data_IF_727274985198
#
_entry.id   IF_727274985198
#
_cell.length_a   1.000
_cell.length_b   1.000
_cell.length_c   1.000
_cell.angle_alpha   90.00
_cell.angle_beta   90.00
_cell.angle_gamma   90.00
#
_symmetry.space_group_name_H-M   'P 1'
#
loop_
_entity.id
_entity.type
_entity.pdbx_description
1 polymer ?
#
# COMPACT_ATOMS: atom_id res chain seq x y z
N UNK A 1 -5.93 3.85 -6.09
CA UNK A 1 -6.01 5.24 -5.73
C UNK A 1 -4.80 5.70 -5.47
N UNK A 2 -3.90 5.97 -4.79
CA UNK A 2 -2.72 6.59 -4.51
C UNK A 2 -1.83 6.48 -5.66
N UNK A 3 -1.83 6.22 -6.74
CA UNK A 3 -1.04 6.21 -7.96
C UNK A 3 -0.67 7.31 -8.46
N UNK A 4 0.88 7.76 -8.82
CA UNK A 4 1.56 8.68 -9.05
C UNK A 4 0.94 9.10 -10.79
N UNK A 5 0.30 8.30 -11.42
CA UNK A 5 -0.63 8.57 -12.91
C UNK A 5 -2.03 8.40 -12.20
N UNK A 6 -2.90 8.69 -10.96
CA UNK A 6 -3.87 8.77 -11.32
C UNK A 6 -4.52 9.96 -10.61
N UNK A 7 -5.07 10.52 -11.83
CA UNK A 7 -5.65 11.74 -11.46
C UNK A 7 -6.53 12.57 -10.58
N UNK A 8 -6.04 13.93 -9.88
CA UNK A 8 -6.73 14.67 -8.82
C UNK A 8 -8.28 13.95 -8.85
N UNK A 9 -9.24 14.10 -7.63
CA UNK A 9 -10.16 14.21 -7.57
C UNK A 9 -11.55 15.57 -7.31
N UNK A 10 -10.45 16.51 -7.55
CA UNK A 10 -11.41 18.14 -7.15
C UNK A 10 -10.12 18.14 -8.04
N UNK A 11 -10.25 19.58 -8.90
CA UNK A 11 -9.30 20.90 -9.14
C UNK A 11 -9.81 22.35 -8.63
N UNK A 12 -8.88 23.02 -9.14
CA UNK A 12 -9.14 24.75 -9.37
C UNK A 12 -10.25 24.87 -10.58
N UNK A 13 -10.28 24.10 -11.65
CA UNK A 13 -10.94 24.12 -12.17
C UNK A 13 -12.72 24.06 -12.33
N UNK A 14 -12.56 23.17 -11.20
CA UNK A 14 -14.22 22.69 -10.50
C UNK A 14 -14.47 23.65 -9.49
N UNK A 15 -13.80 24.69 -9.00
CA UNK A 15 -13.78 25.21 -7.78
C UNK A 15 -13.86 24.42 -6.84
N UNK A 16 -12.84 23.05 -6.23
CA UNK A 16 -13.40 22.15 -5.89
C UNK A 16 -13.94 21.08 -5.53
N UNK A 17 -14.86 21.12 -6.59
CA UNK A 17 -15.91 20.41 -6.18
C UNK A 17 -15.47 19.26 -6.44
N UNK A 18 -15.64 18.03 -6.14
CA UNK A 18 -15.18 16.61 -6.88
C UNK A 18 -15.81 16.40 -7.67
N UNK A 19 -15.06 15.92 -8.43
CA UNK A 19 -15.58 15.42 -9.90
C UNK A 19 -15.29 14.01 -10.24
N UNK A 20 -14.67 13.41 -9.44
CA UNK A 20 -14.29 11.85 -9.53
C UNK A 20 -14.07 11.59 -7.70
N UNK A 21 -15.09 10.36 -7.53
CA UNK A 21 -14.72 9.69 -6.23
C UNK A 21 -14.35 8.28 -6.03
N UNK A 22 -14.12 7.95 -4.85
CA UNK A 22 -13.86 6.46 -4.57
C UNK A 22 -15.46 5.66 -3.96
N UNK A 23 -15.24 4.53 -4.76
CA UNK A 23 -16.39 3.78 -4.44
C UNK A 23 -16.37 3.17 -3.29
N UNK A 24 -17.05 3.11 -2.30
CA UNK A 24 -16.88 2.26 -1.41
C UNK A 24 -16.64 2.76 0.35
N UNK A 25 -14.78 3.97 -0.16
CA UNK A 25 -14.41 3.98 0.73
C UNK A 25 -14.21 5.59 0.60
N UNK A 26 -14.31 5.97 1.83
CA UNK A 26 -14.01 7.76 1.35
C UNK A 26 -12.87 8.41 2.07
N UNK A 27 -11.47 6.93 2.51
CA UNK A 27 -10.46 7.92 3.17
C UNK A 27 -9.73 7.54 1.50
N UNK A 28 -10.09 7.09 0.43
CA UNK A 28 -9.56 6.66 -0.15
C UNK A 28 -9.89 8.20 -1.31
N UNK A 29 -10.45 8.99 -1.36
CA UNK A 29 -10.83 10.34 -1.78
C UNK A 29 -9.30 10.94 -1.13
N UNK A 30 -9.01 11.03 -0.33
CA UNK A 30 -7.73 11.37 0.03
C UNK A 30 -6.50 11.43 -0.48
N UNK A 31 -6.35 9.70 -1.19
CA UNK A 31 -5.25 9.73 -1.98
C UNK A 31 -5.04 10.32 -3.38
N UNK A 32 -6.16 9.99 -3.84
CA UNK A 32 -5.58 10.70 -5.40
C UNK A 32 -5.19 11.61 -5.39
N UNK A 33 -4.64 11.72 -6.74
CA UNK A 33 -4.27 13.14 -7.26
C UNK A 33 -2.65 13.52 -6.55
N UNK A 34 -2.13 12.67 -5.62
CA UNK A 34 -0.67 12.63 -5.25
C UNK A 34 0.20 12.83 -6.08
N UNK A 35 1.47 13.46 -6.37
CA UNK A 35 2.49 13.74 -7.55
C UNK A 35 3.44 13.68 -6.76
N UNK A 36 3.70 13.35 -5.73
CA UNK A 36 5.29 13.33 -4.64
C UNK A 36 6.26 11.81 -4.78
N UNK A 37 5.79 11.07 -5.07
CA UNK A 37 6.18 9.48 -5.40
C UNK A 37 5.51 8.79 -5.87
N UNK A 38 5.95 7.59 -6.71
CA UNK A 38 6.07 6.77 -7.46
C UNK A 38 5.35 5.78 -6.14
N UNK A 39 3.86 4.99 -6.33
CA UNK A 39 3.66 4.14 -5.39
C UNK A 39 4.31 3.18 -5.23
N UNK A 40 3.98 2.06 -4.61
CA UNK A 40 4.59 0.53 -4.91
C UNK A 40 3.60 -0.19 -6.16
N UNK A 41 2.72 0.04 -6.16
CA UNK A 41 2.14 -0.55 -7.73
C UNK A 41 2.48 0.17 -8.96
N UNK A 42 2.94 1.32 -8.64
CA UNK A 42 3.63 2.14 -10.17
C UNK A 42 5.10 1.57 -10.13
N UNK A 43 5.59 1.27 -8.91
CA UNK A 43 7.34 0.19 -9.45
C UNK A 43 6.73 -1.05 -9.43
N UNK A 44 5.65 -1.54 -8.55
CA UNK A 44 5.56 -3.41 -8.97
C UNK A 44 5.24 -3.17 -10.62
N UNK A 45 4.26 -2.29 -11.10
CA UNK A 45 3.84 -2.79 -12.63
C UNK A 45 5.05 -2.32 -13.25
N UNK A 46 6.12 -1.20 -13.41
CA UNK A 46 6.99 -1.26 -13.91
C UNK A 46 8.23 -2.57 -13.94
N UNK A 47 8.23 -3.20 -12.53
CA UNK A 47 9.69 -4.20 -12.29
C UNK A 47 8.64 -5.62 -13.57
N UNK A 48 7.06 -5.31 -12.85
CA UNK A 48 6.67 -6.46 -13.66
C UNK A 48 6.76 -6.61 -15.51
N UNK A 49 6.39 -5.52 -15.85
CA UNK A 49 7.00 -5.33 -17.04
C UNK A 49 8.17 -5.45 -17.75
N UNK A 50 9.46 -4.49 -17.12
CA UNK A 50 10.63 -4.59 -17.63
C UNK A 50 11.52 -5.62 -16.71
N UNK A 51 11.16 -6.40 -15.53
CA UNK A 51 12.32 -7.00 -15.34
C UNK A 51 12.01 -8.30 -14.84
N UNK A 52 10.44 -8.81 -15.40
CA UNK A 52 10.00 -10.01 -14.91
C UNK A 52 10.82 -10.79 -15.30
N UNK A 53 11.42 -10.89 -16.67
CA UNK A 53 12.03 -12.31 -17.34
C UNK A 53 13.42 -13.10 -16.59
N UNK A 54 13.93 -11.94 -15.67
CA UNK A 54 14.98 -12.23 -14.72
C UNK A 54 15.04 -13.87 -13.87
N UNK A 55 13.41 -13.74 -13.24
CA UNK A 55 13.19 -14.78 -12.49
C UNK A 55 12.26 -15.61 -12.92
N UNK A 56 12.23 -15.75 -14.48
CA UNK A 56 11.57 -16.81 -14.99
C UNK A 56 11.91 -18.31 -14.68
N UNK A 57 11.48 -19.10 -13.92
CA UNK A 57 11.18 -20.25 -13.65
C UNK A 57 11.96 -20.25 -11.63
N UNK A 58 11.36 -19.14 -11.57
CA UNK A 58 11.55 -19.10 -9.63
C UNK A 58 9.98 -19.83 -9.34
N UNK A 59 10.09 -20.82 -8.19
CA UNK A 59 8.79 -21.18 -7.14
C UNK A 59 8.19 -19.75 -6.43
N UNK A 60 9.35 -19.56 -5.76
CA UNK A 60 8.95 -18.60 -4.57
C UNK A 60 7.45 -17.56 -4.74
N UNK A 61 6.82 -17.87 -3.72
CA UNK A 61 5.91 -16.96 -3.75
C UNK A 61 5.28 -16.06 -3.05
N UNK A 62 5.44 -15.05 -3.21
CA UNK A 62 4.80 -13.62 -2.26
C UNK A 62 3.71 -13.54 -2.41
N UNK A 63 3.36 -12.93 -0.97
CA UNK A 63 1.84 -13.03 -0.44
C UNK A 63 1.73 -11.31 -0.24
N UNK A 64 0.24 -11.29 0.48
CA UNK A 64 0.42 -9.96 0.92
C UNK A 64 0.23 -8.80 -0.24
N UNK A 65 0.36 -8.44 -1.66
CA UNK A 65 0.22 -8.21 -2.88
C UNK A 65 1.98 -7.48 -2.97
N UNK A 66 2.78 -8.53 -2.49
CA UNK A 66 4.43 -8.46 -2.94
C UNK A 66 4.57 -9.28 -3.85
N UNK A 67 5.87 -8.55 -4.78
CA UNK A 67 6.53 -9.24 -5.97
C UNK A 67 7.67 -9.44 -5.70
N UNK A 68 8.41 -10.76 -6.85
CA UNK A 68 9.65 -11.12 -6.73
C UNK A 68 10.78 -10.44 -6.65
N UNK A 69 11.55 -10.07 -6.12
CA UNK A 69 12.97 -9.41 -6.25
C UNK A 69 13.47 -9.96 -7.41
N UNK A 70 13.23 -8.62 -8.45
CA UNK A 70 14.31 -8.98 -9.90
C UNK A 70 15.61 -9.23 -9.72
N UNK A 71 16.54 -9.32 -9.05
CA UNK A 71 17.97 -9.89 -8.71
C UNK A 71 17.91 -11.22 -8.30
N UNK A 72 16.59 -10.98 -6.55
CA UNK A 72 16.89 -12.07 -6.40
C UNK A 72 15.90 -13.14 -5.83
N UNK A 73 15.77 -13.82 -6.60
CA UNK A 73 14.76 -14.35 -7.16
C UNK A 73 14.29 -15.35 -6.01
N UNK A 74 14.63 -15.26 -4.95
CA UNK A 74 14.04 -16.75 -4.05
C UNK A 74 13.53 -15.46 -2.29
N UNK A 75 13.50 -14.12 -3.16
CA UNK A 75 12.85 -12.98 -2.39
C UNK A 75 11.77 -12.04 -2.54
N UNK A 76 10.90 -11.22 -1.83
CA UNK A 76 10.11 -10.61 -2.42
C UNK A 76 10.10 -8.90 -2.20
N UNK A 77 9.82 -8.31 -2.88
CA UNK A 77 9.72 -7.09 -2.30
C UNK A 77 8.33 -6.61 -2.20
N UNK A 78 8.47 -6.27 -0.69
CA UNK A 78 6.94 -6.00 0.17
C UNK A 78 6.25 -4.90 0.01
N UNK A 79 4.63 -4.70 0.26
CA UNK A 79 4.35 -3.40 0.18
C UNK A 79 4.77 -3.04 1.61
N UNK A 80 4.39 -1.45 1.86
CA UNK A 80 4.08 -1.00 3.58
C UNK A 80 3.56 -1.81 4.11
N UNK A 81 4.42 -2.43 5.38
CA UNK A 81 3.52 -2.59 6.79
C UNK A 81 3.78 -4.16 6.35
N UNK A 82 4.55 -4.84 5.53
CA UNK A 82 4.72 -6.34 5.52
C UNK A 82 6.33 -6.38 5.05
N UNK A 83 6.55 -7.36 5.65
CA UNK A 83 8.46 -7.73 5.79
C UNK A 83 8.41 -9.25 5.61
N UNK A 84 8.89 -9.95 5.10
CA UNK A 84 9.44 -11.31 5.41
C UNK A 84 10.12 -11.69 4.04
N UNK A 85 10.82 -12.74 3.72
CA UNK A 85 11.33 -13.62 2.25
C UNK A 85 10.06 -13.47 1.60
N UNK A 86 8.71 -13.46 2.04
CA UNK A 86 7.15 -13.99 1.41
C UNK A 86 6.29 -12.76 1.44
N UNK A 87 6.71 -11.81 2.41
CA UNK A 87 6.26 -10.89 2.76
C UNK A 87 4.80 -11.18 3.68
N UNK A 88 5.17 -12.62 4.04
CA UNK A 88 4.24 -12.58 4.78
C UNK A 88 3.55 -12.51 6.81
N UNK A 89 5.12 -11.79 7.21
CA UNK A 89 4.58 -11.18 8.23
C UNK A 89 4.40 -9.50 8.15
N UNK A 90 3.51 -9.19 9.36
CA UNK A 90 3.65 -8.27 9.18
C UNK A 90 5.00 -7.10 9.98
N UNK A 91 5.45 -5.59 9.89
CA UNK A 91 6.16 -5.02 9.79
C UNK A 91 6.04 -4.67 11.25
N UNK A 92 6.42 -4.62 12.24
CA UNK A 92 6.67 -4.24 13.65
C UNK A 92 6.68 -3.01 13.49
N UNK A 93 5.41 -2.48 13.92
CA UNK A 93 5.26 -0.51 14.41
C UNK A 93 5.91 -0.24 15.28
N UNK A 94 6.84 0.11 15.39
CA UNK A 94 7.15 1.71 16.44
C UNK A 94 6.73 0.91 17.74
N UNK A 95 7.71 0.76 19.00
CA UNK A 95 7.97 0.81 20.22
C UNK A 95 6.41 2.17 21.16
N UNK A 96 6.11 2.90 19.83
CA UNK A 96 5.56 3.70 20.40
C UNK A 96 3.82 3.66 20.43
N UNK A 97 3.52 2.29 19.57
CA UNK A 97 2.31 1.78 19.49
C UNK A 97 2.12 0.65 20.58
N UNK A 98 1.27 0.80 21.66
CA UNK A 98 0.65 -0.50 22.25
C UNK A 98 -0.08 -1.05 21.63
N UNK A 99 -0.10 -2.53 21.30
CA UNK A 99 -1.67 -3.47 20.95
C UNK A 99 -1.73 -3.05 19.66
N UNK A 100 -0.59 -3.79 18.44
CA UNK A 100 -0.61 -3.78 17.62
C UNK A 100 -1.05 -4.79 16.29
N UNK A 101 -1.22 -6.12 17.01
CA UNK A 101 -1.73 -7.31 17.20
C UNK A 101 -3.64 -6.88 17.09
N UNK A 102 -4.52 -7.44 16.02
CA UNK A 102 -6.22 -7.26 16.39
C UNK A 102 -6.17 -8.75 16.26
N UNK A 103 -6.96 -9.30 16.88
CA UNK A 103 -7.26 -11.10 16.31
C UNK A 103 -8.96 -10.73 16.38
N UNK A 104 -9.54 -10.99 14.87
CA UNK A 104 -10.57 -11.32 14.34
C UNK A 104 -11.50 -12.02 15.76
N UNK A 105 -12.45 -11.39 16.45
CA UNK A 105 -13.65 -12.04 17.35
C UNK A 105 -15.07 -12.26 15.93
N UNK A 106 -16.05 -12.86 16.63
CA UNK A 106 -17.93 -12.50 16.15
C UNK A 106 -18.09 -11.35 16.78
N UNK A 107 -17.51 -10.58 17.84
CA UNK A 107 -18.11 -9.86 18.43
C UNK A 107 -17.13 -8.06 17.58
N UNK A 108 -18.46 -7.01 17.14
CA UNK A 108 -17.75 -5.82 17.11
C UNK A 108 -17.03 -5.12 17.26
N UNK A 109 -16.00 -4.72 17.31
CA UNK A 109 -15.24 -3.66 18.37
C UNK A 109 -14.63 -2.53 17.53
N UNK A 110 -15.55 -1.44 17.46
CA UNK A 110 -15.02 0.08 17.18
C UNK A 110 -13.64 0.14 17.52
N UNK A 111 -12.47 0.61 16.97
CA UNK A 111 -11.40 0.89 17.59
C UNK A 111 -11.22 2.81 16.95
N UNK A 112 -11.21 3.20 18.04
CA UNK A 112 -11.17 4.52 18.39
C UNK A 112 -9.93 5.33 17.95
N UNK A 113 -9.75 5.68 16.75
CA UNK A 113 -7.99 6.68 16.46
C UNK A 113 -8.16 7.65 17.41
N UNK A 114 -8.06 7.83 19.06
CA UNK A 114 -7.66 8.86 19.99
C UNK A 114 -6.91 9.95 19.59
N UNK A 115 -5.83 9.59 18.94
CA UNK A 115 -4.43 10.09 19.05
C UNK A 115 -4.11 9.64 17.49
N UNK A 116 -4.38 10.86 16.29
CA UNK A 116 -3.46 10.84 15.52
C UNK A 116 -2.42 11.77 15.55
N UNK A 117 -1.44 11.19 16.12
CA UNK A 117 0.39 11.84 16.18
C UNK A 117 0.94 11.37 14.91
N UNK A 118 0.78 12.61 13.93
CA UNK A 118 1.69 12.43 12.84
C UNK A 118 2.08 11.17 12.71
N UNK A 119 1.90 10.32 11.20
CA UNK A 119 2.65 9.15 10.74
C UNK A 119 3.38 10.77 9.77
N UNK A 120 5.00 10.16 10.13
CA UNK A 120 5.68 10.62 9.13
C UNK A 120 5.52 10.58 7.86
N UNK A 121 5.95 11.44 6.76
CA UNK A 121 5.30 11.24 5.52
C UNK A 121 6.77 10.84 5.13
#
# INVERSE_FOLDING_TARGET
YGSLMHYPGSSYISNFKPYMLAKNVDPYNKMMGQSYRLSFNDFKLLNLYFCSKNCLGSEHKCKNGGYLHWIQCGTCICPKGFQGRDCGYIKPISHYCNETILVASREEKILSLEKIRHAII
#
